data_IF_995025937150
#
_entry.id   IF_995025937150
#
_cell.length_a   1.000
_cell.length_b   1.000
_cell.length_c   1.000
_cell.angle_alpha   90.00
_cell.angle_beta   90.00
_cell.angle_gamma   90.00
#
_symmetry.space_group_name_H-M   'P 1'
#
loop_
_entity.id
_entity.type
_entity.pdbx_description
1 polymer ?
#
# COMPACT_ATOMS: atom_id res chain seq x y z
N UNK A 1 1.03 -8.24 0.70
CA UNK A 1 1.23 -9.71 0.58
C UNK A 1 0.92 -10.26 2.12
N UNK A 2 1.81 -10.58 3.09
CA UNK A 2 1.83 -10.68 3.77
C UNK A 2 -0.26 -11.04 5.04
N UNK A 3 -0.71 -10.13 4.72
CA UNK A 3 -1.94 -9.89 5.30
C UNK A 3 -2.78 -10.89 4.60
N UNK A 4 -2.86 -10.70 3.09
CA UNK A 4 -3.59 -12.02 2.11
C UNK A 4 -3.55 -13.24 2.31
N UNK A 5 -1.75 -13.32 2.14
CA UNK A 5 -1.76 -15.30 2.85
C UNK A 5 -2.34 -15.69 4.26
N UNK A 6 -2.28 -14.89 4.95
CA UNK A 6 -3.23 -15.03 6.49
C UNK A 6 -4.48 -14.99 6.37
N UNK A 7 -5.35 -14.87 4.91
CA UNK A 7 -6.46 -14.81 4.37
C UNK A 7 -6.71 -16.35 3.63
N UNK A 8 -5.98 -15.97 2.53
CA UNK A 8 -5.79 -17.01 2.11
C UNK A 8 -4.52 -18.11 1.83
N UNK A 9 -4.74 -19.22 2.53
CA UNK A 9 -3.02 -19.59 2.93
C UNK A 9 -2.49 -20.20 1.60
N UNK A 10 -3.67 -21.43 0.90
CA UNK A 10 -3.23 -22.21 0.19
C UNK A 10 -3.51 -21.24 -1.68
N UNK A 11 -3.31 -19.88 -1.64
CA UNK A 11 -3.40 -19.63 -2.71
C UNK A 11 -1.81 -19.51 -3.20
N UNK A 12 -2.00 -19.52 -4.44
CA UNK A 12 -0.32 -19.21 -5.42
C UNK A 12 -0.59 -17.47 -5.81
N UNK A 13 0.62 -17.21 -5.17
CA UNK A 13 0.89 -15.87 -5.46
C UNK A 13 2.37 -15.40 -6.23
N UNK A 14 1.81 -14.75 -7.58
CA UNK A 14 3.19 -13.68 -7.82
C UNK A 14 3.25 -12.42 -7.61
N UNK A 15 4.12 -12.17 -6.94
CA UNK A 15 4.29 -10.74 -6.54
C UNK A 15 5.78 -10.02 -7.36
N UNK A 16 5.50 -9.21 -7.84
CA UNK A 16 5.97 -8.59 -8.60
C UNK A 16 6.24 -6.70 -8.42
N UNK A 17 7.92 -6.58 -8.11
CA UNK A 17 8.26 -5.44 -7.59
C UNK A 17 8.56 -4.59 -8.83
N UNK A 18 8.04 -3.27 -8.80
CA UNK A 18 8.69 -2.62 -9.96
C UNK A 18 9.84 -1.66 -9.64
N UNK A 19 10.98 -2.03 -8.70
CA UNK A 19 11.51 -1.64 -7.92
C UNK A 19 12.81 -0.29 -8.95
N UNK A 20 12.92 -0.80 -10.23
CA UNK A 20 13.75 -0.17 -11.42
C UNK A 20 12.96 1.49 -11.81
N UNK A 21 11.83 1.26 -11.20
CA UNK A 21 10.87 2.71 -11.48
C UNK A 21 10.23 3.10 -10.66
N UNK A 22 10.72 2.56 -9.42
CA UNK A 22 10.32 3.61 -8.05
C UNK A 22 10.84 4.65 -7.72
N UNK A 23 10.97 5.55 -6.79
CA UNK A 23 9.38 5.85 -6.08
C UNK A 23 8.34 5.83 -7.42
N UNK A 24 7.24 5.95 -7.43
CA UNK A 24 6.35 6.42 -8.23
C UNK A 24 5.26 7.87 -7.42
N UNK A 25 5.76 8.31 -6.43
CA UNK A 25 5.60 9.51 -6.27
C UNK A 25 5.28 10.88 -6.88
N UNK A 26 6.28 10.66 -7.95
CA UNK A 26 6.97 11.72 -8.53
C UNK A 26 6.55 11.67 -9.99
N UNK A 27 6.10 10.30 -10.48
CA UNK A 27 6.07 10.09 -11.63
C UNK A 27 4.82 10.56 -12.33
N UNK A 28 4.46 10.98 -13.75
CA UNK A 28 3.62 11.26 -14.60
C UNK A 28 3.02 9.92 -14.45
N UNK A 29 1.45 10.57 -14.67
CA UNK A 29 0.52 9.43 -14.40
C UNK A 29 0.23 8.98 -15.61
N UNK A 30 0.70 9.10 -17.14
CA UNK A 30 0.69 7.97 -18.07
C UNK A 30 2.16 6.82 -18.22
N UNK A 31 2.81 7.43 -17.47
CA UNK A 31 4.28 6.96 -16.96
C UNK A 31 3.53 5.73 -16.35
N UNK A 32 2.90 5.71 -15.20
CA UNK A 32 2.07 5.09 -14.20
C UNK A 32 1.43 3.89 -14.92
N UNK A 33 0.24 4.55 -15.53
CA UNK A 33 -0.69 3.92 -16.30
C UNK A 33 0.21 2.43 -17.19
N UNK A 34 1.18 2.68 -18.04
CA UNK A 34 2.05 2.38 -19.01
C UNK A 34 2.44 1.34 -18.57
N UNK A 35 3.01 1.37 -17.30
CA UNK A 35 4.24 0.85 -16.23
C UNK A 35 3.00 -0.29 -15.51
N UNK A 36 2.01 0.14 -15.36
CA UNK A 36 0.79 -1.13 -14.68
C UNK A 36 -0.01 -1.76 -15.73
N UNK A 37 -0.52 -1.33 -16.86
CA UNK A 37 -0.82 -2.42 -18.38
C UNK A 37 0.58 -3.22 -18.35
N UNK A 38 1.39 -3.14 -18.29
CA UNK A 38 2.97 -3.70 -18.79
C UNK A 38 3.18 -4.84 -17.91
N UNK A 39 2.85 -4.61 -16.63
CA UNK A 39 2.42 -5.68 -15.42
C UNK A 39 1.86 -6.44 -15.35
N UNK A 40 0.87 -5.88 -15.81
CA UNK A 40 -0.79 -6.27 -15.90
C UNK A 40 -0.86 -7.58 -16.40
N UNK A 41 -0.10 -7.36 -17.91
CA UNK A 41 0.04 -8.52 -19.06
C UNK A 41 0.76 -9.86 -18.73
N UNK A 42 2.07 -8.74 -18.11
CA UNK A 42 3.29 -9.76 -17.23
C UNK A 42 2.22 -11.10 -16.68
N UNK A 43 1.53 -10.92 -15.53
CA UNK A 43 0.73 -11.64 -14.71
C UNK A 43 -0.16 -12.43 -15.18
N UNK A 44 -0.99 -11.79 -15.70
CA UNK A 44 -2.05 -12.43 -17.01
C UNK A 44 -1.26 -13.23 -17.69
N UNK A 45 -0.43 -13.48 -18.39
CA UNK A 45 0.65 -14.41 -19.12
C UNK A 45 1.29 -15.19 -18.23
N UNK A 46 1.11 -15.15 -17.07
CA UNK A 46 1.16 -16.15 -16.00
C UNK A 46 0.40 -16.77 -15.48
N UNK A 47 -0.67 -16.40 -15.63
CA UNK A 47 -2.18 -17.45 -15.42
C UNK A 47 -2.74 -16.34 -13.69
N UNK A 48 -2.92 -15.29 -13.47
CA UNK A 48 -3.14 -14.76 -12.46
C UNK A 48 -4.95 -14.20 -12.61
N UNK A 49 -5.43 -14.85 -11.80
CA UNK A 49 -6.63 -14.72 -11.85
C UNK A 49 -6.97 -13.42 -11.15
N UNK A 50 -6.38 -12.69 -10.52
CA UNK A 50 -7.16 -11.08 -10.25
C UNK A 50 -5.76 -10.96 -9.81
N UNK A 51 -5.79 -9.19 -9.91
CA UNK A 51 -4.33 -8.32 -9.56
C UNK A 51 -5.03 -7.31 -8.60
N UNK A 52 -3.82 -7.25 -7.58
CA UNK A 52 -3.26 -6.14 -6.23
C UNK A 52 -2.97 -5.65 -7.00
N UNK A 53 -3.45 -3.84 -6.70
CA UNK A 53 -2.44 -3.03 -7.48
C UNK A 53 -2.24 -2.35 -5.74
N UNK A 54 -0.75 -3.35 -5.28
CA UNK A 54 -0.65 -2.85 -3.74
C UNK A 54 0.48 -1.50 -3.94
N UNK A 55 -0.01 -0.51 -4.24
CA UNK A 55 0.67 0.96 -4.45
C UNK A 55 -0.55 2.03 -4.23
N UNK A 56 -0.72 2.80 -3.51
CA UNK A 56 -1.53 3.99 -3.26
C UNK A 56 -1.44 4.58 -4.80
N UNK A 57 -0.22 5.33 -5.02
CA UNK A 57 -0.21 6.03 -5.91
C UNK A 57 -0.58 5.47 -7.53
N UNK A 58 -0.46 4.14 -7.50
CA UNK A 58 -0.54 3.16 -8.95
C UNK A 58 -1.86 3.31 -9.03
N UNK A 59 -2.60 2.56 -7.90
CA UNK A 59 -4.12 2.88 -7.78
C UNK A 59 -4.41 3.81 -8.10
N UNK A 60 -4.18 5.33 -7.91
CA UNK A 60 -5.05 6.31 -8.44
C UNK A 60 -4.56 6.74 -9.52
N UNK A 61 -3.42 6.50 -9.89
CA UNK A 61 -3.30 6.70 -11.80
C UNK A 61 -4.02 5.76 -12.48
N UNK A 62 -3.99 4.27 -12.12
CA UNK A 62 -4.40 3.30 -13.13
C UNK A 62 -5.33 2.23 -13.01
N UNK A 63 -6.42 2.46 -11.91
CA UNK A 63 -6.52 1.52 -11.19
C UNK A 63 -8.07 1.46 -12.31
N UNK A 64 -8.69 2.60 -12.66
CA UNK A 64 -9.66 2.59 -13.55
C UNK A 64 -9.29 2.17 -15.06
N UNK A 65 -8.59 2.74 -15.80
CA UNK A 65 -7.76 2.26 -16.73
C UNK A 65 -7.70 0.83 -17.00
N UNK A 66 -7.60 0.34 -15.89
CA UNK A 66 -6.88 -1.49 -15.67
C UNK A 66 -8.12 -2.31 -15.82
N UNK A 67 -9.29 -1.68 -15.12
CA UNK A 67 -10.60 -2.39 -14.72
C UNK A 67 -11.22 -1.79 -16.41
N UNK A 68 -11.11 -0.94 -17.26
CA UNK A 68 -11.60 -0.68 -18.51
C UNK A 68 -11.34 -1.54 -19.58
N UNK A 69 -9.58 -1.97 -19.15
CA UNK A 69 -9.23 -2.65 -20.53
C UNK A 69 -8.75 -4.06 -20.39
N UNK A 70 -9.36 -4.33 -18.94
CA UNK A 70 -9.05 -6.52 -18.66
C UNK A 70 -10.40 -6.55 -17.77
N UNK A 71 -10.29 -7.63 -18.43
CA UNK A 71 -11.59 -8.38 -18.00
C UNK A 71 -11.03 -9.71 -16.92
N UNK A 72 -10.45 -8.78 -15.66
CA UNK A 72 -10.12 -9.83 -14.50
C UNK A 72 -10.41 -8.56 -12.77
N UNK A 73 -10.70 -9.53 -11.96
CA UNK A 73 -10.65 -8.60 -10.87
C UNK A 73 -9.91 -7.82 -10.29
N UNK A 74 -9.45 -6.55 -10.14
CA UNK A 74 -8.65 -5.94 -9.69
C UNK A 74 -8.94 -5.02 -7.81
N UNK A 75 -8.03 -5.07 -7.50
CA UNK A 75 -8.24 -4.80 -6.12
C UNK A 75 -7.22 -3.69 -5.91
N UNK A 76 -7.51 -2.12 -5.01
CA UNK A 76 -6.75 -1.21 -5.48
C UNK A 76 -6.58 -0.63 -4.12
N UNK A 77 -5.21 -0.29 -3.77
CA UNK A 77 -5.15 0.40 -2.41
C UNK A 77 -5.25 1.56 -2.25
N UNK A 78 -6.00 2.62 -0.81
CA UNK A 78 -5.99 3.89 -0.30
C UNK A 78 -5.91 3.83 0.65
N UNK A 79 -5.46 4.96 1.91
CA UNK A 79 -4.99 5.59 2.63
C UNK A 79 -6.53 5.25 3.22
N UNK A 80 -6.66 4.65 4.22
CA UNK A 80 -7.44 4.55 5.23
C UNK A 80 -7.73 5.24 5.95
N UNK A 81 -8.45 6.78 5.51
CA UNK A 81 -9.03 8.16 5.33
C UNK A 81 -10.55 7.76 6.76
N UNK A 82 -11.72 6.37 5.58
CA UNK A 82 -12.49 6.76 7.18
C UNK A 82 -12.41 6.03 8.28
N UNK A 83 -11.81 4.74 8.31
CA UNK A 83 -11.72 4.35 9.41
C UNK A 83 -10.97 5.44 10.80
N UNK A 84 -9.75 6.05 10.18
CA UNK A 84 -9.27 7.04 10.84
C UNK A 84 -10.51 7.89 11.10
N UNK A 85 -11.23 8.77 10.13
CA UNK A 85 -12.07 9.77 10.79
C UNK A 85 -12.89 9.25 11.76
N UNK A 86 -13.66 7.85 11.46
CA UNK A 86 -14.78 7.55 12.38
C UNK A 86 -13.98 6.82 13.71
N UNK A 87 -12.82 6.59 14.06
CA UNK A 87 -12.16 6.23 14.92
C UNK A 87 -11.59 7.59 15.97
N UNK A 88 -11.17 8.69 15.23
CA UNK A 88 -10.36 9.50 16.39
C UNK A 88 -10.99 10.44 17.14
N UNK A 89 -10.40 10.41 18.38
CA UNK A 89 -10.80 11.20 19.34
C UNK A 89 -10.33 12.68 19.82
N UNK A 90 -9.66 13.25 18.78
CA UNK A 90 -9.02 14.32 18.90
C UNK A 90 -9.90 15.57 17.94
N UNK A 91 -10.51 14.38 17.06
CA UNK A 91 -10.75 14.99 16.01
C UNK A 91 -9.92 15.50 14.50
N UNK A 92 -8.56 15.45 14.88
CA UNK A 92 -7.19 15.49 14.05
C UNK A 92 -6.64 14.21 13.85
N UNK A 93 -6.44 14.08 12.31
CA UNK A 93 -6.18 12.61 11.84
C UNK A 93 -5.22 12.84 10.97
N UNK A 94 -3.59 12.82 11.19
CA UNK A 94 -2.62 12.58 9.70
C UNK A 94 -2.78 11.64 8.72
N UNK A 95 -2.07 11.80 7.54
CA UNK A 95 -2.22 10.97 6.95
C UNK A 95 -0.62 11.43 5.87
N UNK A 96 -0.21 10.69 6.68
CA UNK A 96 1.28 9.86 5.50
C UNK A 96 1.01 9.28 4.12
N UNK A 97 1.53 10.22 3.01
CA UNK A 97 1.54 9.80 1.96
C UNK A 97 2.75 9.79 1.18
N UNK A 98 2.87 9.53 -0.36
CA UNK A 98 3.18 10.52 -1.58
C UNK A 98 2.99 11.35 -1.72
N UNK A 99 3.75 12.23 -2.21
CA UNK A 99 2.79 13.45 -3.05
C UNK A 99 2.02 13.21 -4.05
N UNK A 100 2.12 12.21 -5.29
CA UNK A 100 1.45 11.79 -6.05
C UNK A 100 -0.21 10.88 -5.24
N UNK A 101 -0.06 10.31 -4.49
CA UNK A 101 -1.30 9.62 -3.48
C UNK A 101 -1.96 10.95 -3.31
N UNK A 102 -1.54 11.79 -2.57
CA UNK A 102 -2.18 13.32 -2.01
C UNK A 102 -2.79 13.68 -2.82
N UNK A 103 -2.69 13.26 -4.25
CA UNK A 103 -3.20 14.25 -5.48
C UNK A 103 -3.70 13.52 -6.38
N UNK A 104 -4.29 12.26 -6.23
CA UNK A 104 -5.21 11.29 -7.09
C UNK A 104 -6.17 11.54 -6.40
N UNK A 105 -7.21 11.76 -7.77
CA UNK A 105 -8.87 12.28 -7.09
C UNK A 105 -9.72 11.12 -6.48
N UNK A 106 -9.16 9.90 -6.31
CA UNK A 106 -9.65 8.89 -5.50
C UNK A 106 -9.35 9.53 -3.90
N UNK A 107 -8.20 9.44 -3.92
CA UNK A 107 -7.88 10.04 -2.35
C UNK A 107 -8.87 11.65 -2.02
N UNK A 108 -8.53 12.53 -2.86
CA UNK A 108 -9.15 13.67 -2.51
C UNK A 108 -10.28 13.71 -2.66
N UNK A 109 -11.31 12.55 -3.29
CA UNK A 109 -12.75 12.34 -2.99
C UNK A 109 -12.95 12.01 -1.68
N UNK A 110 -12.44 10.53 -0.85
CA UNK A 110 -12.22 10.11 0.06
C UNK A 110 -12.31 11.59 1.14
N UNK A 111 -11.03 12.02 0.74
CA UNK A 111 -11.35 13.47 1.80
C UNK A 111 -12.07 13.91 2.02
N UNK A 112 -12.95 14.32 0.80
CA UNK A 112 -13.73 14.94 0.86
C UNK A 112 -14.62 14.86 1.61
N UNK A 113 -15.26 13.54 1.78
CA UNK A 113 -16.59 12.88 2.13
C UNK A 113 -16.30 13.27 3.84
N UNK A 114 -15.12 13.34 4.49
CA UNK A 114 -14.56 13.55 5.54
C UNK A 114 -14.25 14.33 6.12
N UNK A 115 -13.71 15.56 5.60
CA UNK A 115 -13.04 16.77 5.99
C UNK A 115 -13.73 17.87 6.75
N UNK A 116 -15.05 17.60 6.46
CA UNK A 116 -16.71 18.47 7.66
C UNK A 116 -16.53 18.63 8.57
N UNK A 117 -16.17 16.82 9.06
CA UNK A 117 -16.76 16.19 10.34
C UNK A 117 -15.28 16.11 11.25
N UNK A 118 -13.64 15.97 10.53
CA UNK A 118 -12.50 15.82 10.84
C UNK A 118 -11.47 16.47 10.63
N UNK A 119 -10.69 17.40 10.91
CA UNK A 119 -9.77 17.99 10.51
C UNK A 119 -8.59 16.84 10.20
N UNK A 120 -7.89 17.20 8.64
CA UNK A 120 -7.21 16.06 8.12
C UNK A 120 -5.85 16.49 7.77
N UNK A 121 -4.73 16.36 8.69
CA UNK A 121 -3.48 16.90 8.29
C UNK A 121 -2.72 16.02 7.03
N UNK A 122 -2.17 16.19 6.31
CA UNK A 122 -1.21 15.43 5.01
C UNK A 122 -0.02 16.14 4.92
N UNK A 123 0.83 15.30 5.39
CA UNK A 123 2.44 15.37 5.44
C UNK A 123 2.67 14.09 3.83
N UNK A 124 3.87 14.68 3.32
CA UNK A 124 4.89 13.45 2.66
C UNK A 124 5.68 13.15 3.30
N UNK A 125 5.83 11.73 3.29
CA UNK A 125 7.00 10.88 3.84
C UNK A 125 8.09 11.19 3.06
N UNK A 126 9.16 12.60 3.21
CA UNK A 126 9.78 12.19 2.13
C UNK A 126 11.64 11.75 2.72
N UNK A 127 12.19 11.20 1.88
CA UNK A 127 12.77 10.00 1.96
C UNK A 127 12.52 8.35 2.53
N UNK A 128 11.58 8.59 3.29
CA UNK A 128 10.84 6.91 3.33
C UNK A 128 10.90 5.90 2.43
N UNK A 129 10.39 5.94 1.31
CA UNK A 129 10.84 4.86 0.18
C UNK A 129 12.16 4.89 0.06
N UNK A 130 13.17 5.71 0.05
CA UNK A 130 14.73 5.78 0.08
C UNK A 130 14.79 4.69 1.23
N UNK A 131 14.78 5.40 2.37
CA UNK A 131 14.71 4.07 3.87
C UNK A 131 14.63 2.91 3.32
N UNK A 132 13.56 2.77 3.19
CA UNK A 132 12.87 1.02 3.04
C UNK A 132 13.79 0.49 2.14
N UNK A 133 13.59 1.20 0.91
CA UNK A 133 14.68 0.67 -1.00
C UNK A 133 16.21 0.17 0.14
N UNK A 134 16.96 1.00 0.87
CA UNK A 134 18.13 0.67 1.39
C UNK A 134 18.74 -0.16 2.69
N UNK A 135 17.24 -0.44 3.14
CA UNK A 135 17.24 -1.66 4.01
C UNK A 135 17.29 -0.64 5.27
N UNK A 136 17.38 0.69 5.38
CA UNK A 136 17.72 1.77 6.71
C UNK A 136 16.21 1.61 7.45
N UNK A 137 15.90 0.45 7.74
CA UNK A 137 14.33 0.67 8.47
C UNK A 137 14.19 1.04 10.45
N UNK A 138 15.48 1.50 10.87
CA UNK A 138 16.06 1.69 12.19
C UNK A 138 17.15 2.39 12.30
N UNK A 139 17.79 3.20 13.59
CA UNK A 139 18.53 3.64 13.97
C UNK A 139 18.48 5.31 13.54
N UNK A 140 19.36 6.52 13.84
CA UNK A 140 19.40 7.74 13.76
C UNK A 140 18.93 8.56 12.24
N UNK A 141 19.32 7.65 11.48
CA UNK A 141 19.05 8.61 10.00
C UNK A 141 17.32 8.44 9.85
N UNK A 142 16.94 6.88 9.76
CA UNK A 142 15.42 6.76 9.68
C UNK A 142 14.59 7.24 10.67
N UNK A 143 15.18 7.64 12.21
CA UNK A 143 14.60 8.44 13.24
C UNK A 143 14.05 10.02 12.97
N UNK A 144 15.48 10.78 11.91
CA UNK A 144 15.53 11.69 11.65
C UNK A 144 14.80 12.03 10.51
N UNK A 145 14.51 11.32 9.94
CA UNK A 145 13.76 11.65 8.50
C UNK A 145 12.14 11.25 8.44
N UNK A 146 12.10 10.06 9.90
CA UNK A 146 10.41 10.23 10.12
C UNK A 146 10.30 11.14 10.70
N UNK A 147 10.58 11.70 12.17
CA UNK A 147 10.78 12.85 12.27
C UNK A 147 10.13 13.68 12.19
N UNK A 148 10.80 14.39 11.24
CA UNK A 148 10.50 15.24 10.41
C UNK A 148 9.34 15.26 9.75
N UNK A 149 8.74 14.42 9.19
CA UNK A 149 7.46 14.16 8.75
C UNK A 149 6.36 14.17 9.50
N UNK A 150 6.59 13.16 10.94
CA UNK A 150 5.63 12.65 11.64
C UNK A 150 5.14 13.81 12.97
N UNK A 151 6.43 14.67 13.13
CA UNK A 151 6.45 15.26 14.01
C UNK A 151 5.04 16.96 13.89
N UNK A 152 5.19 16.93 12.17
CA UNK A 152 4.40 18.49 12.19
C UNK A 152 2.83 17.69 12.62
N UNK A 153 2.60 16.34 11.97
CA UNK A 153 0.83 15.77 12.80
C UNK A 153 0.42 15.71 14.24
N UNK A 154 1.82 15.42 15.12
CA UNK A 154 1.55 15.15 16.24
C UNK A 154 1.70 16.93 16.73
N UNK A 155 2.23 18.14 16.25
CA UNK A 155 1.83 19.57 16.80
C UNK A 155 0.44 20.13 16.68
N UNK A 156 -0.35 19.26 15.19
CA UNK A 156 -1.68 19.37 15.07
C UNK A 156 -2.51 19.03 15.69
N UNK A 157 -1.99 17.73 16.88
CA UNK A 157 -3.08 17.47 17.65
C UNK A 157 -3.23 16.16 17.03
N UNK A 158 -2.91 15.56 15.94
CA UNK A 158 -3.07 14.10 15.21
C UNK A 158 -3.46 13.03 16.48
N UNK A 159 -4.19 12.28 16.70
CA UNK A 159 -4.35 11.28 17.58
C UNK A 159 -4.67 9.77 16.47
N UNK A 160 -4.40 9.63 14.96
CA UNK A 160 -4.33 8.67 14.19
C UNK A 160 -3.76 9.30 13.44
N UNK A 161 -2.56 8.71 13.01
CA UNK A 161 -1.58 8.30 11.85
C UNK A 161 -2.03 7.21 10.30
N UNK A 162 -2.23 7.80 9.29
CA UNK A 162 -2.27 6.85 8.32
C UNK A 162 -1.43 6.57 7.33
N UNK A 163 -1.10 5.65 7.43
CA UNK A 163 -0.13 4.97 6.25
C UNK A 163 -0.91 4.42 5.00
N UNK A 164 -0.30 5.91 4.35
CA UNK A 164 -0.56 6.00 2.72
C UNK A 164 0.41 5.86 1.68
N UNK A 165 1.26 4.84 2.17
CA UNK A 165 2.41 4.04 1.09
C UNK A 165 2.78 2.51 1.63
N UNK A 166 2.69 1.67 0.71
CA UNK A 166 3.02 0.25 1.09
C UNK A 166 4.68 0.52 1.51
N UNK A 167 5.51 0.93 1.49
CA UNK A 167 7.11 1.59 1.99
C UNK A 167 6.57 1.16 3.81
N UNK A 168 5.77 2.41 3.92
CA UNK A 168 5.63 2.97 5.41
C UNK A 168 5.56 2.04 6.20
N UNK A 169 4.82 0.96 5.85
CA UNK A 169 4.52 -0.13 7.25
C UNK A 169 5.66 -0.72 7.99
N UNK A 170 7.06 -1.00 6.53
CA UNK A 170 8.15 -0.98 7.58
C UNK A 170 9.16 -0.25 8.11
N UNK A 171 8.33 1.14 8.21
CA UNK A 171 9.15 1.94 9.51
C UNK A 171 8.14 2.57 10.55
N UNK A 172 7.02 1.71 10.56
CA UNK A 172 5.93 1.65 11.28
C UNK A 172 6.89 1.54 13.07
N UNK A 173 7.81 0.62 13.48
CA UNK A 173 8.18 1.04 14.48
C UNK A 173 8.80 1.95 14.61
N UNK A 174 9.66 2.94 13.92
CA UNK A 174 9.75 4.11 14.17
C UNK A 174 9.25 5.17 14.37
N UNK A 175 7.89 5.06 13.27
CA UNK A 175 6.57 6.08 13.79
C UNK A 175 6.23 5.74 14.71
N UNK A 176 5.60 4.87 15.03
CA UNK A 176 5.00 4.38 16.72
C UNK A 176 6.07 5.20 17.82
N UNK A 177 7.57 5.04 17.52
CA UNK A 177 8.05 5.43 18.71
C UNK A 177 8.02 6.62 18.76
N UNK A 178 8.36 7.64 17.70
CA UNK A 178 8.21 9.00 17.51
C UNK A 178 6.39 9.69 18.24
N UNK A 179 5.28 8.92 17.42
CA UNK A 179 4.19 9.39 18.04
C UNK A 179 3.97 9.02 19.24
N UNK A 180 4.27 8.33 19.80
CA UNK A 180 3.94 7.65 21.64
C UNK A 180 2.95 7.31 21.10
N UNK A 181 2.34 6.56 22.82
CA UNK A 181 1.43 5.34 22.99
C UNK A 181 -0.09 6.13 23.00
N UNK A 182 0.01 7.64 22.63
CA UNK A 182 -1.34 7.89 22.64
C UNK A 182 -1.67 7.90 20.89
N UNK A 183 -0.73 7.80 20.19
CA UNK A 183 -1.17 7.74 18.79
C UNK A 183 -1.48 6.49 18.11
N UNK A 184 -2.65 6.41 17.28
CA UNK A 184 -3.13 5.21 16.65
C UNK A 184 -2.41 5.02 15.44
N UNK A 185 -1.54 4.15 14.73
CA UNK A 185 -1.18 3.98 13.81
C UNK A 185 -1.96 3.37 12.63
N UNK A 186 -2.39 3.16 11.90
CA UNK A 186 -2.93 2.64 10.86
C UNK A 186 -2.61 2.13 9.15
N UNK A 187 -2.42 0.92 9.34
CA UNK A 187 -2.07 0.53 7.95
C UNK A 187 -3.20 0.03 7.53
N UNK A 188 -3.37 0.18 6.00
CA UNK A 188 -4.35 -0.30 4.86
C UNK A 188 -4.65 -1.62 4.68
N UNK A 189 -3.27 -2.53 4.55
CA UNK A 189 -2.89 -3.77 4.41
C UNK A 189 -3.91 -5.04 4.63
N UNK A 190 -4.47 -4.49 5.97
CA UNK A 190 -5.43 -5.92 6.40
C UNK A 190 -6.87 -5.73 6.27
N UNK A 191 -7.22 -4.64 5.56
CA UNK A 191 -8.39 -4.18 4.84
C UNK A 191 -8.80 -4.28 3.44
N UNK A 192 -7.42 -4.22 2.72
CA UNK A 192 -7.09 -4.92 1.25
C UNK A 192 -7.21 -6.11 1.47
N UNK A 193 -7.00 -7.31 2.06
CA UNK A 193 -6.41 -8.33 2.40
C UNK A 193 -7.74 -9.21 2.19
N UNK A 194 -8.81 -8.03 3.09
CA UNK A 194 -10.37 -8.82 3.22
C UNK A 194 -10.97 -8.44 1.90
N UNK A 195 -10.77 -7.39 1.91
CA UNK A 195 -11.37 -7.07 0.15
C UNK A 195 -10.76 -8.12 -0.72
N UNK A 196 -10.09 -8.54 -0.83
CA UNK A 196 -9.00 -9.97 -1.80
C UNK A 196 -9.78 -10.74 -1.23
N UNK A 197 -9.95 -11.31 0.08
CA UNK A 197 -10.65 -12.15 0.31
C UNK A 197 -12.40 -12.36 -0.37
N UNK A 198 -12.98 -11.37 -0.03
CA UNK A 198 -14.35 -11.47 -0.89
C UNK A 198 -14.75 -11.50 -2.34
N UNK A 199 -13.58 -10.57 -3.20
CA UNK A 199 -13.44 -11.17 -4.12
C UNK A 199 -13.35 -12.32 -4.41
N UNK A 200 -12.30 -12.51 -4.19
CA UNK A 200 -11.58 -14.20 -4.55
C UNK A 200 -12.91 -15.43 -3.94
N UNK A 201 -13.77 -15.18 -2.97
CA UNK A 201 -14.94 -15.97 -2.77
C UNK A 201 -15.91 -15.63 -3.90
N UNK A 202 -15.91 -15.03 -5.02
CA UNK A 202 -17.38 -14.65 -5.78
C UNK A 202 -16.41 -15.21 -7.20
N UNK A 203 -15.00 -15.71 -7.65
CA UNK A 203 -14.76 -15.82 -8.84
C UNK A 203 -15.07 -17.48 -8.43
N UNK A 204 -14.93 -17.84 -9.61
CA UNK A 204 -15.16 -19.49 -9.96
C UNK A 204 -13.56 -20.21 -9.72
N UNK A 205 -13.66 -21.14 -9.16
CA UNK A 205 -12.95 -22.27 -8.66
C UNK A 205 -11.49 -22.08 -9.73
N UNK A 206 -10.68 -22.22 -9.76
CA UNK A 206 -9.63 -22.52 -10.77
C UNK A 206 -9.47 -23.86 -11.39
N UNK A 207 -9.43 -24.81 -12.18
CA UNK A 207 -9.24 -25.86 -12.79
C UNK A 207 -8.00 -26.81 -12.41
N UNK A 208 -7.28 -25.97 -11.96
CA UNK A 208 -5.76 -26.26 -10.85
C UNK A 208 -6.31 -26.46 -9.49
N UNK A 209 -7.41 -26.43 -8.62
CA UNK A 209 -7.46 -26.83 -7.17
C UNK A 209 -7.27 -28.34 -6.91
N UNK A 210 -6.11 -28.57 -7.23
CA UNK A 210 -5.66 -30.21 -6.96
C UNK A 210 -4.67 -29.30 -5.76
N UNK A 211 -5.27 -30.40 -4.21
CA UNK A 211 -5.07 -30.50 -2.92
C UNK A 211 -5.12 -28.94 -2.53
N UNK A 212 -6.39 -29.32 -1.63
CA UNK A 212 -7.10 -27.84 -1.19
C UNK A 212 -6.31 -27.48 0.21
N UNK A 213 -5.07 -28.30 0.75
CA UNK A 213 -4.49 -28.46 1.91
C UNK A 213 -2.96 -28.22 2.11
N UNK A 214 -2.85 -27.99 0.44
CA UNK A 214 -1.28 -28.24 -0.01
C UNK A 214 -0.84 -26.10 0.49
N UNK A 215 0.04 -25.75 1.58
CA UNK A 215 0.63 -24.15 1.12
C UNK A 215 0.88 -23.68 -0.02
N UNK A 216 0.30 -22.71 -0.42
CA UNK A 216 0.18 -21.95 -1.32
C UNK A 216 1.74 -21.26 -1.84
N UNK A 217 1.94 -21.42 -2.83
CA UNK A 217 3.50 -21.24 -3.52
C UNK A 217 3.39 -19.31 -3.79
N UNK A 218 5.04 -18.68 -3.39
CA UNK A 218 5.22 -17.34 -3.99
C UNK A 218 6.29 -17.45 -4.86
N UNK A 219 6.13 -16.76 -6.09
CA UNK A 219 6.63 -16.40 -6.94
C UNK A 219 7.00 -14.97 -6.62
N UNK A 220 8.74 -14.71 -6.74
CA UNK A 220 9.00 -12.82 -6.21
C UNK A 220 9.67 -12.34 -7.40
N UNK A 221 9.09 -11.77 -8.36
CA UNK A 221 9.59 -10.75 -9.30
C UNK A 221 9.77 -9.54 -9.61
N UNK A 222 10.97 -9.19 -9.82
CA UNK A 222 11.52 -7.43 -9.95
C UNK A 222 12.17 -7.02 -11.11
N UNK A 223 11.38 -6.16 -11.48
CA UNK A 223 12.03 -4.84 -12.74
C UNK A 223 13.60 -4.70 -12.43
N UNK A 224 14.20 -4.87 -11.54
CA UNK A 224 15.87 -4.27 -11.10
C UNK A 224 16.02 -5.21 -10.41
N UNK A 225 16.91 -4.83 -9.40
CA UNK A 225 17.76 -5.49 -8.24
C UNK A 225 16.94 -7.01 -7.69
N UNK A 226 16.79 -7.90 -7.48
CA UNK A 226 16.00 -8.80 -6.82
C UNK A 226 16.74 -8.61 -5.48
N UNK A 227 17.44 -7.92 -5.43
CA UNK A 227 18.37 -8.32 -3.83
C UNK A 227 17.18 -7.46 -2.59
N UNK A 228 16.82 -6.21 -2.55
CA UNK A 228 16.43 -5.90 -1.56
C UNK A 228 14.89 -6.12 -1.55
N UNK A 229 14.34 -6.68 -3.00
CA UNK A 229 12.65 -7.76 -2.82
C UNK A 229 12.96 -8.63 -2.10
N UNK A 230 14.31 -9.42 -2.12
CA UNK A 230 14.53 -10.54 -1.13
C UNK A 230 14.46 -10.40 0.68
N UNK A 231 15.30 -9.48 0.75
CA UNK A 231 15.22 -9.17 2.10
C UNK A 231 13.82 -8.52 2.71
N UNK A 232 12.90 -7.72 2.17
CA UNK A 232 11.91 -6.97 2.61
C UNK A 232 10.91 -8.43 2.41
N UNK A 233 10.80 -9.31 1.38
CA UNK A 233 10.03 -10.27 1.21
C UNK A 233 10.23 -11.52 2.82
N UNK A 234 11.12 -11.15 3.17
CA UNK A 234 11.73 -12.00 4.88
C UNK A 234 10.96 -11.16 5.53
N UNK A 235 10.63 -10.22 5.79
CA UNK A 235 9.79 -9.65 6.82
C UNK A 235 8.27 -9.65 6.19
N UNK A 236 7.71 -9.91 5.43
CA UNK A 236 6.56 -10.61 4.49
C UNK A 236 5.85 -11.49 5.09
#
# INVERSE_FOLDING_TARGET
>A
MKEIRKVLPSAHYIYYSDNAHCPYGEKDVEYIRDRARAITRLLLDKGAQAVVVACNTATGAAIATLRAEFDIPFIGMEPAVKPAALGTKSGVIGVLATAGTLKASKYLNTKGLYQHDVRIEEHVGEGFVQLVERLELDGPEAERVVRASVQPLLDAGADTIVLGCTHYPFLRPVIERIAGPGVRVIDPAPAVARQVLKVMSTCPPSASSAEEDAPGTVELLSSGDPTTLRALAACL
#
